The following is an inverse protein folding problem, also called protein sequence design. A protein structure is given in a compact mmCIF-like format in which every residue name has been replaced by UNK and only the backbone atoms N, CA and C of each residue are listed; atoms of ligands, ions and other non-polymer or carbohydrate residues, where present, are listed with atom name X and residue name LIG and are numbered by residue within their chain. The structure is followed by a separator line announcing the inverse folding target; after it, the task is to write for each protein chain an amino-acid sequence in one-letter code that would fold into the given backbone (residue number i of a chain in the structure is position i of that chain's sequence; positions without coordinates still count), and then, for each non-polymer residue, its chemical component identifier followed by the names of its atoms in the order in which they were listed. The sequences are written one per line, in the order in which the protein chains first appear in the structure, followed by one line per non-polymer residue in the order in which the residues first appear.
data_IF_721068058776
#
_entry.id   IF_721068058776
#
_cell.length_a   1.000
_cell.length_b   1.000
_cell.length_c   1.000
_cell.angle_alpha   90.00
_cell.angle_beta   90.00
_cell.angle_gamma   90.00
#
_symmetry.space_group_name_H-M   'P 1'
#
loop_
_entity.id
_entity.type
_entity.pdbx_description
1 polymer ?
#
# COMPACT_ATOMS: atom_id res chain seq x y z
N UNK A 1 -18.76 0.95 1.35
CA UNK A 1 -18.51 0.70 0.18
C UNK A 1 -18.84 -0.48 -0.15
N UNK A 2 -19.71 -0.66 -0.63
CA UNK A 2 -20.80 -1.50 -1.27
C UNK A 2 -19.19 -2.56 -2.57
N UNK A 3 -18.31 -3.05 -2.04
CA UNK A 3 -17.63 -4.30 -3.07
C UNK A 3 -18.85 -5.14 -3.49
N UNK A 4 -19.83 -4.60 -4.33
CA UNK A 4 -20.92 -5.40 -5.45
C UNK A 4 -19.85 -6.15 -5.77
N UNK A 5 -19.61 -7.36 -5.63
CA UNK A 5 -19.07 -8.84 -6.30
C UNK A 5 -20.01 -8.99 -7.43
N UNK A 6 -20.71 -7.88 -8.63
CA UNK A 6 -21.60 -8.29 -9.50
C UNK A 6 -20.65 -8.56 -10.54
N UNK A 7 -19.62 -9.18 -10.63
CA UNK A 7 -19.10 -10.02 -11.71
C UNK A 7 -19.59 -11.56 -11.69
N UNK A 8 -20.94 -11.42 -11.82
CA UNK A 8 -21.58 -12.39 -11.51
C UNK A 8 -21.70 -13.71 -12.16
N UNK A 9 -21.21 -14.94 -11.64
CA UNK A 9 -20.77 -16.13 -12.31
C UNK A 9 -22.38 -16.65 -13.14
N UNK A 10 -23.08 -15.61 -13.11
CA UNK A 10 -24.44 -16.15 -13.70
C UNK A 10 -24.16 -15.65 -15.22
N UNK A 11 -23.22 -15.12 -15.48
CA UNK A 11 -22.65 -14.73 -16.60
C UNK A 11 -22.08 -15.81 -17.97
N UNK A 12 -21.19 -16.07 -16.98
CA UNK A 12 -20.70 -17.10 -17.42
C UNK A 12 -21.40 -18.87 -18.52
N UNK A 13 -22.16 -18.80 -17.72
CA UNK A 13 -23.20 -19.92 -18.40
C UNK A 13 -24.66 -19.32 -19.52
N UNK A 14 -24.38 -18.04 -19.50
CA UNK A 14 -25.05 -17.12 -20.73
C UNK A 14 -24.29 -17.21 -22.02
N UNK A 15 -22.91 -17.41 -21.90
CA UNK A 15 -22.67 -17.60 -23.53
C UNK A 15 -23.17 -18.93 -24.14
N UNK A 16 -23.34 -19.72 -23.24
CA UNK A 16 -23.70 -20.79 -23.83
C UNK A 16 -25.29 -20.92 -24.78
N UNK A 17 -26.09 -19.69 -24.44
CA UNK A 17 -27.16 -20.08 -24.87
C UNK A 17 -26.69 -18.85 -26.33
N UNK A 18 -27.47 -19.43 -27.27
CA UNK A 18 -27.39 -18.86 -28.91
C UNK A 18 -28.95 -18.40 -29.43
N UNK A 19 -29.10 -17.83 -30.51
CA UNK A 19 -30.15 -17.76 -30.88
C UNK A 19 -30.85 -19.27 -31.68
N UNK A 20 -30.12 -20.40 -31.86
CA UNK A 20 -30.78 -21.23 -31.89
C UNK A 20 -31.03 -22.33 -31.15
N UNK A 21 -30.30 -22.23 -29.82
CA UNK A 21 -30.33 -22.86 -28.63
C UNK A 21 -30.23 -21.97 -27.71
N UNK A 22 -31.89 -21.92 -27.13
CA UNK A 22 -31.86 -20.44 -25.87
C UNK A 22 -32.13 -21.05 -24.75
N UNK A 23 -32.29 -22.50 -24.81
CA UNK A 23 -32.03 -23.34 -23.21
C UNK A 23 -31.01 -23.87 -23.34
N UNK A 24 -29.59 -24.25 -23.34
CA UNK A 24 -28.55 -24.72 -23.09
C UNK A 24 -28.99 -26.04 -21.93
N UNK A 25 -28.86 -27.09 -22.57
CA UNK A 25 -29.00 -28.16 -21.48
C UNK A 25 -27.27 -28.62 -20.58
N UNK A 26 -26.37 -27.54 -20.96
CA UNK A 26 -25.13 -27.90 -20.65
C UNK A 26 -24.68 -26.63 -19.84
N UNK A 27 -24.09 -26.75 -18.63
CA UNK A 27 -23.78 -25.45 -17.61
C UNK A 27 -22.20 -26.05 -17.40
N UNK A 28 -21.24 -24.98 -17.20
CA UNK A 28 -20.24 -25.19 -16.44
C UNK A 28 -20.04 -25.13 -15.12
N UNK A 29 -19.36 -26.15 -14.36
CA UNK A 29 -19.98 -26.10 -12.58
C UNK A 29 -18.61 -24.89 -12.32
N UNK A 30 -18.70 -23.98 -11.38
CA UNK A 30 -17.71 -22.78 -10.85
C UNK A 30 -16.37 -24.22 -10.54
N UNK A 31 -15.57 -23.18 -10.48
CA UNK A 31 -13.72 -23.71 -9.88
C UNK A 31 -13.62 -23.53 -8.78
N UNK A 32 -12.86 -24.28 -7.89
CA UNK A 32 -12.68 -24.07 -6.26
C UNK A 32 -11.85 -22.43 -6.35
N UNK A 33 -12.70 -22.13 -5.35
CA UNK A 33 -12.18 -20.57 -4.96
C UNK A 33 -10.97 -20.39 -4.53
N UNK A 34 -10.11 -19.76 -4.94
CA UNK A 34 -8.58 -19.33 -4.60
C UNK A 34 -8.31 -18.69 -3.25
N UNK A 35 -8.00 -19.32 -2.16
CA UNK A 35 -7.66 -18.47 -0.80
C UNK A 35 -6.03 -17.76 -0.53
N UNK A 36 -6.18 -17.00 -0.40
CA UNK A 36 -5.05 -16.21 -0.14
C UNK A 36 -5.08 -15.26 1.42
N UNK A 37 -3.66 -15.27 1.51
CA UNK A 37 -3.40 -14.93 3.25
C UNK A 37 -3.01 -13.90 2.91
N UNK A 38 -3.60 -12.52 2.92
CA UNK A 38 -3.23 -11.16 2.64
C UNK A 38 -2.84 -10.06 3.75
N UNK A 39 -1.41 -9.39 3.67
CA UNK A 39 -0.91 -8.80 4.74
C UNK A 39 -1.51 -7.47 3.81
N UNK A 40 -2.03 -6.90 4.83
CA UNK A 40 -2.39 -5.09 4.04
C UNK A 40 -1.67 -4.14 5.38
N UNK A 41 -0.77 -3.29 4.24
CA UNK A 41 -0.20 -2.48 4.77
C UNK A 41 -0.75 -1.28 4.86
N UNK A 42 -1.24 -0.53 5.73
CA UNK A 42 -1.83 0.65 5.17
C UNK A 42 -1.03 1.51 5.71
N UNK A 43 -0.22 2.42 4.85
CA UNK A 43 0.68 3.66 4.53
C UNK A 43 0.55 4.76 4.77
N UNK A 44 0.46 5.20 5.85
CA UNK A 44 -0.25 6.57 6.67
C UNK A 44 0.67 7.42 5.50
N UNK A 45 -0.15 8.34 4.50
CA UNK A 45 0.78 9.25 3.89
C UNK A 45 -0.24 10.56 4.39
N UNK A 46 1.17 11.94 5.35
CA UNK A 46 1.02 13.28 5.68
C UNK A 46 1.29 13.60 4.43
N UNK A 47 1.01 15.07 3.63
CA UNK A 47 1.38 15.94 3.10
C UNK A 47 2.27 16.79 3.70
N UNK A 48 2.76 17.26 4.59
CA UNK A 48 3.60 18.26 5.74
C UNK A 48 3.66 16.80 6.82
N UNK A 49 5.05 17.00 7.15
CA UNK A 49 5.27 17.26 8.42
C UNK A 49 6.17 17.74 9.36
N UNK A 50 5.52 18.25 10.66
CA UNK A 50 6.01 18.46 11.67
C UNK A 50 7.09 18.23 12.54
N UNK A 51 8.38 18.83 12.16
CA UNK A 51 9.06 18.41 13.21
C UNK A 51 9.78 19.85 13.78
N UNK A 52 10.29 19.34 14.72
CA UNK A 52 11.14 20.20 15.51
C UNK A 52 11.34 19.77 17.51
N UNK A 53 12.18 20.47 18.39
CA UNK A 53 11.88 19.96 19.72
C UNK A 53 10.95 19.88 20.32
N UNK A 54 10.96 18.76 21.35
CA UNK A 54 9.75 18.70 22.23
C UNK A 54 9.60 19.85 22.79
N UNK A 55 7.93 20.36 23.02
CA UNK A 55 7.59 21.53 23.56
C UNK A 55 7.45 22.73 23.05
N UNK A 56 8.00 23.13 21.52
CA UNK A 56 8.19 23.50 20.84
C UNK A 56 6.60 24.04 20.31
N UNK A 57 5.66 23.04 20.32
CA UNK A 57 4.34 23.48 20.47
C UNK A 57 3.71 23.19 18.73
N UNK A 58 4.75 21.99 18.41
CA UNK A 58 3.88 20.95 17.05
C UNK A 58 2.59 20.84 17.32
N UNK A 59 2.30 20.02 18.43
CA UNK A 59 1.02 19.60 18.83
C UNK A 59 -0.46 20.33 18.98
N UNK A 60 0.52 21.72 19.55
CA UNK A 60 -0.32 22.86 19.61
C UNK A 60 -0.90 23.00 18.31
N UNK A 61 -0.01 23.58 17.32
CA UNK A 61 -0.25 24.05 16.32
C UNK A 61 -1.12 23.07 15.20
N UNK A 62 -0.81 21.74 15.46
CA UNK A 62 -1.67 20.77 15.05
C UNK A 62 -2.94 20.77 15.21
N UNK A 63 -3.54 21.05 16.70
CA UNK A 63 -4.59 20.87 16.86
C UNK A 63 -5.35 22.14 16.86
N UNK A 64 -4.66 23.13 16.51
CA UNK A 64 -5.34 24.48 16.35
C UNK A 64 -5.76 24.61 14.79
N UNK A 65 -4.52 24.18 13.96
CA UNK A 65 -5.03 24.48 12.52
C UNK A 65 -5.88 23.31 11.70
N UNK A 66 -6.38 22.13 12.42
CA UNK A 66 -6.99 20.99 11.77
C UNK A 66 -8.72 21.26 12.45
N UNK A 67 -9.22 20.78 11.27
CA UNK A 67 -10.93 20.82 11.53
C UNK A 67 -11.14 20.42 12.58
N UNK A 68 -10.83 18.80 12.48
CA UNK A 68 -10.88 17.57 13.37
C UNK A 68 -10.04 17.57 14.42
N UNK A 69 -10.66 17.10 15.76
CA UNK A 69 -9.67 16.85 16.83
C UNK A 69 -8.31 15.95 15.91
N UNK A 70 -7.69 16.09 16.16
CA UNK A 70 -6.18 15.24 15.89
C UNK A 70 -6.38 13.64 16.06
N UNK A 71 -6.47 13.13 14.95
CA UNK A 71 -6.67 11.38 15.22
C UNK A 71 -5.06 10.89 15.56
N UNK A 72 -5.61 10.26 16.84
CA UNK A 72 -3.96 9.52 17.22
C UNK A 72 -4.15 8.07 16.69
N UNK A 73 -3.09 7.96 15.18
CA UNK A 73 -3.50 6.38 14.86
C UNK A 73 -3.11 5.35 15.52
N UNK A 74 -3.97 4.45 16.02
CA UNK A 74 -3.68 3.19 16.97
C UNK A 74 -2.77 2.40 16.12
N UNK A 75 -1.31 2.29 16.11
CA UNK A 75 -1.02 1.23 15.32
C UNK A 75 0.44 0.42 16.30
N UNK A 76 -0.74 -0.58 16.12
CA UNK A 76 -0.05 -1.71 17.09
C UNK A 76 1.39 -2.25 16.95
N UNK A 77 2.38 -1.51 15.91
CA UNK A 77 3.70 -1.59 15.52
C UNK A 77 4.41 -0.70 15.50
N UNK A 78 3.79 0.55 16.27
CA UNK A 78 4.99 1.80 16.10
C UNK A 78 4.92 1.99 18.04
N UNK A 79 6.17 2.41 18.54
CA UNK A 79 6.18 2.44 19.74
C UNK A 79 5.65 4.16 19.90
N UNK A 80 5.87 5.22 18.93
CA UNK A 80 5.30 6.00 19.23
C UNK A 80 4.37 6.54 18.27
N UNK A 81 3.09 6.63 18.61
CA UNK A 81 2.11 7.27 17.89
C UNK A 81 1.87 8.48 17.43
N UNK A 82 2.12 8.52 15.60
CA UNK A 82 1.34 9.84 14.76
C UNK A 82 0.26 10.53 15.33
N UNK A 83 0.41 11.54 15.40
CA UNK A 83 -0.66 12.45 15.04
C UNK A 83 -1.40 13.03 14.37
N UNK A 84 -2.01 12.79 13.49
CA UNK A 84 -2.62 13.51 12.21
C UNK A 84 -3.47 14.00 12.44
N UNK A 85 -3.59 15.42 11.25
CA UNK A 85 -4.92 16.58 11.52
C UNK A 85 -4.95 16.72 9.69
N UNK A 86 -6.21 16.92 9.38
CA UNK A 86 -6.54 17.26 8.25
C UNK A 86 -6.81 18.80 8.44
N UNK A 87 -6.00 19.60 7.50
CA UNK A 87 -6.25 20.69 7.30
C UNK A 87 -6.80 21.44 6.09
N UNK A 88 -8.12 22.09 6.28
CA UNK A 88 -9.02 22.24 5.09
C UNK A 88 -8.62 24.10 4.65
N UNK A 89 -8.72 24.08 3.45
CA UNK A 89 -8.15 25.46 2.57
C UNK A 89 -9.57 25.99 2.56
N UNK A 90 -11.06 25.45 2.38
CA UNK A 90 -12.32 25.76 1.39
C UNK A 90 -12.32 24.36 0.64
N UNK A 91 -13.69 24.53 -0.05
CA UNK A 91 -14.34 23.34 0.19
C UNK A 91 -13.71 22.10 -0.69
N UNK A 92 -12.93 22.38 -1.35
CA UNK A 92 -12.14 20.85 -2.57
C UNK A 92 -10.61 21.11 -2.27
N UNK A 93 -10.12 22.00 -0.60
CA UNK A 93 -8.38 21.53 -0.77
C UNK A 93 -8.41 21.28 0.68
N UNK A 94 -7.76 20.23 0.47
CA UNK A 94 -7.30 19.52 1.72
C UNK A 94 -5.77 19.05 1.79
N UNK A 95 -5.56 19.25 2.84
CA UNK A 95 -3.77 17.99 3.35
C UNK A 95 -3.91 17.44 4.55
N UNK A 96 -3.38 16.63 4.62
CA UNK A 96 -2.96 16.01 5.93
C UNK A 96 -1.50 16.67 6.76
N UNK A 97 -1.93 16.64 7.59
CA UNK A 97 -0.57 17.14 8.80
C UNK A 97 -0.20 16.26 9.85
N UNK A 98 1.13 15.65 9.53
CA UNK A 98 1.37 14.80 10.75
C UNK A 98 2.27 15.40 11.84
N UNK A 99 2.12 15.50 12.85
CA UNK A 99 3.18 15.79 14.25
C UNK A 99 4.44 14.75 14.26
N UNK A 100 5.43 15.24 14.02
CA UNK A 100 6.61 13.45 13.61
C UNK A 100 6.83 13.47 15.75
N UNK A 101 7.02 13.23 16.20
CA UNK A 101 7.25 13.23 17.52
C UNK A 101 8.42 12.07 17.33
N UNK A 102 9.71 12.54 18.21
CA UNK A 102 11.13 11.60 18.60
C UNK A 102 12.24 11.71 17.36
N UNK A 103 12.59 13.03 16.76
CA UNK A 103 13.56 13.33 15.71
C UNK A 103 14.22 14.14 16.89
N UNK A 104 14.50 13.47 18.11
CA UNK A 104 15.75 13.84 19.24
C UNK A 104 16.09 13.07 19.85
N UNK A 105 17.61 13.48 20.10
CA UNK A 105 18.13 12.09 20.81
C UNK A 105 18.48 11.08 20.71
N UNK A 106 19.05 9.94 19.87
CA UNK A 106 19.27 8.72 19.59
C UNK A 106 18.69 8.03 18.61
N UNK A 107 17.85 8.75 17.81
CA UNK A 107 16.97 8.03 17.16
C UNK A 107 17.66 7.19 15.95
N UNK A 108 18.88 8.03 16.00
CA UNK A 108 20.26 7.23 15.03
C UNK A 108 20.94 6.14 15.47
N UNK A 109 21.23 6.24 16.57
CA UNK A 109 21.63 5.32 17.20
C UNK A 109 20.39 3.83 17.40
N UNK A 110 19.45 3.69 17.17
CA UNK A 110 18.42 2.75 17.26
C UNK A 110 18.04 2.35 18.40
N UNK A 111 17.88 3.07 19.74
CA UNK A 111 17.12 3.03 20.73
C UNK A 111 16.40 3.62 20.73
N UNK A 112 14.99 3.36 20.18
CA UNK A 112 13.86 3.88 20.27
C UNK A 112 12.61 3.75 19.62
N UNK A 113 13.18 4.39 18.25
CA UNK A 113 12.34 4.69 17.17
C UNK A 113 12.24 3.54 15.85
N UNK A 114 11.35 2.73 15.79
CA UNK A 114 11.30 1.71 15.46
C UNK A 114 11.50 2.25 14.11
N UNK A 115 12.22 1.44 13.01
CA UNK A 115 12.67 1.58 11.78
C UNK A 115 11.76 1.57 10.94
N UNK A 116 10.24 0.88 11.53
CA UNK A 116 8.79 1.02 10.53
C UNK A 116 8.35 2.15 10.34
N UNK A 117 8.37 2.77 12.07
CA UNK A 117 7.67 4.59 11.61
C UNK A 117 8.05 5.58 10.58
N UNK A 118 9.56 5.31 10.99
CA UNK A 118 10.09 6.52 9.95
C UNK A 118 9.94 6.22 8.27
N UNK A 119 9.36 5.17 8.30
CA UNK A 119 9.40 4.31 6.68
C UNK A 119 7.68 5.30 6.19
N UNK A 120 6.79 5.45 7.08
CA UNK A 120 5.69 6.41 6.79
C UNK A 120 5.93 7.85 6.90
N UNK A 121 6.66 8.94 7.43
CA UNK A 121 8.08 10.24 6.65
C UNK A 121 7.93 9.83 5.81
N UNK A 122 8.95 9.19 5.25
CA UNK A 122 9.30 8.99 4.35
C UNK A 122 8.74 9.73 2.87
N UNK A 123 7.35 9.51 3.32
CA UNK A 123 6.27 10.16 1.97
C UNK A 123 6.33 11.83 2.23
N UNK A 124 6.01 12.22 3.32
CA UNK A 124 5.94 13.91 3.63
C UNK A 124 6.19 14.58 1.92
N UNK A 125 5.60 15.45 1.52
CA UNK A 125 6.22 16.40 0.15
C UNK A 125 6.96 17.50 1.04
N UNK A 126 6.56 17.89 1.89
CA UNK A 126 7.40 18.80 3.03
C UNK A 126 7.11 18.61 3.93
N UNK A 127 8.12 19.79 4.80
CA UNK A 127 8.30 19.90 6.03
C UNK A 127 8.25 21.36 6.49
N UNK A 128 7.21 21.42 7.84
CA UNK A 128 7.29 22.38 8.64
C UNK A 128 8.17 22.36 9.75
N UNK A 129 9.23 23.30 10.36
CA UNK A 129 10.20 22.75 11.59
C UNK A 129 9.81 24.17 12.17
N UNK A 130 9.29 23.38 13.42
CA UNK A 130 8.51 24.58 14.60
C UNK A 130 9.87 24.86 15.24
N UNK A 131 9.92 25.72 15.86
CA UNK A 131 11.26 26.03 16.40
C UNK A 131 10.67 27.67 17.62
N UNK A 132 10.85 27.20 18.94
CA UNK A 132 10.91 27.46 20.08
C UNK A 132 11.44 29.10 20.13
N UNK A 133 11.12 30.07 19.57
CA UNK A 133 11.75 31.31 19.29
C UNK A 133 12.30 31.96 20.62
N UNK A 134 11.57 31.68 21.70
CA UNK A 134 11.88 32.88 23.03
C UNK A 134 12.85 31.70 23.86
N UNK A 135 13.38 30.13 23.21
CA UNK A 135 14.16 29.43 24.03
C UNK A 135 13.81 29.47 25.68
N UNK A 136 12.46 29.05 25.40
CA UNK A 136 11.56 29.03 27.24
C UNK A 136 12.50 28.28 28.00
N UNK A 137 13.26 27.08 26.99
CA UNK A 137 13.55 25.61 27.61
C UNK A 137 15.42 26.13 28.03
N UNK A 138 15.74 27.32 27.91
CA UNK A 138 16.80 27.95 28.07
C UNK A 138 17.92 27.34 26.81
N UNK A 139 17.28 26.50 25.80
CA UNK A 139 17.92 26.34 24.40
C UNK A 139 18.42 27.89 23.41
N UNK A 140 19.52 27.38 23.16
CA UNK A 140 19.56 28.55 21.34
C UNK A 140 18.94 27.97 20.50
N UNK A 141 17.30 28.86 19.86
CA UNK A 141 16.76 28.64 18.25
C UNK A 141 17.89 28.34 18.03
N UNK A 142 18.85 28.82 17.32
CA UNK A 142 19.54 28.30 16.20
C UNK A 142 20.66 27.18 16.07
N UNK A 143 20.93 26.60 17.28
CA UNK A 143 20.60 25.39 17.51
C UNK A 143 20.18 24.01 17.84
N UNK A 144 19.27 24.39 18.44
CA UNK A 144 18.11 23.78 18.24
C UNK A 144 17.39 23.59 16.34
N UNK A 145 17.23 24.46 15.65
CA UNK A 145 17.15 24.19 14.06
C UNK A 145 18.47 23.78 13.36
N UNK A 146 19.65 23.46 13.72
CA UNK A 146 20.73 23.05 13.13
C UNK A 146 20.76 21.63 13.52
N UNK A 147 20.55 21.26 14.93
CA UNK A 147 20.37 19.72 15.41
C UNK A 147 19.26 18.72 14.78
N UNK A 148 18.23 19.52 14.73
CA UNK A 148 17.04 18.76 14.07
C UNK A 148 17.14 18.55 12.46
N UNK A 149 17.74 19.42 11.61
CA UNK A 149 18.57 19.28 10.23
C UNK A 149 19.58 17.79 10.35
N UNK A 150 21.04 18.94 11.05
CA UNK A 150 21.86 17.25 11.23
C UNK A 150 20.90 16.25 11.77
N UNK A 151 20.26 15.73 12.43
CA UNK A 151 19.35 14.71 12.68
C UNK A 151 18.94 14.25 11.17
N UNK A 152 17.78 14.78 10.89
CA UNK A 152 17.20 14.83 9.50
C UNK A 152 18.12 13.69 8.57
N UNK A 153 19.39 14.52 8.28
CA UNK A 153 20.34 13.84 7.18
C UNK A 153 20.53 13.00 7.46
N UNK A 154 21.36 12.78 9.20
CA UNK A 154 21.54 11.04 9.46
C UNK A 154 20.29 9.98 9.13
N UNK A 155 19.22 11.07 9.26
CA UNK A 155 18.52 9.45 9.57
C UNK A 155 17.54 9.08 7.99
N UNK A 156 17.07 10.23 7.39
CA UNK A 156 16.60 9.67 5.51
C UNK A 156 17.13 10.95 5.00
N UNK A 157 18.14 11.20 4.21
CA UNK A 157 19.05 12.14 3.49
C UNK A 157 18.00 12.45 2.24
N UNK A 158 16.74 11.69 1.65
CA UNK A 158 15.78 12.14 0.51
C UNK A 158 14.87 12.99 1.97
N UNK A 159 14.40 12.44 3.00
CA UNK A 159 13.65 13.46 3.79
C UNK A 159 14.06 14.80 4.00
N UNK A 160 15.48 14.73 4.47
CA UNK A 160 16.19 16.14 4.31
C UNK A 160 16.25 16.82 2.95
N UNK A 161 15.80 17.04 1.77
CA UNK A 161 15.69 17.05 0.71
C UNK A 161 14.03 18.14 0.10
N UNK A 162 13.74 17.75 0.91
CA UNK A 162 12.17 17.63 1.12
C UNK A 162 12.14 19.50 1.50
N UNK A 163 11.20 20.37 0.59
CA UNK A 163 10.96 21.79 0.66
C UNK A 163 10.92 22.32 2.30
N UNK A 164 11.17 23.00 2.92
CA UNK A 164 11.46 23.17 4.52
C UNK A 164 10.64 24.41 4.59
N UNK A 165 9.71 24.93 5.83
CA UNK A 165 9.05 26.26 5.88
C UNK A 165 10.01 25.95 7.60
N UNK A 166 9.84 27.51 7.94
CA UNK A 166 10.14 27.33 9.60
C UNK A 166 9.19 28.38 10.18
N UNK A 167 8.38 27.42 10.91
CA UNK A 167 7.34 28.36 12.19
C UNK A 167 8.01 28.48 13.46
N UNK A 168 8.45 29.79 13.36
CA UNK A 168 9.01 30.39 14.99
C UNK A 168 7.79 30.49 15.94
N UNK A 169 7.52 29.81 16.60
CA UNK A 169 6.34 30.02 17.74
C UNK A 169 7.23 30.61 19.13
N UNK A 170 6.20 30.62 20.13
CA UNK A 170 6.05 31.64 21.22
C UNK A 170 6.99 33.00 20.82
N UNK A 171 6.52 33.39 20.06
CA UNK A 171 6.92 35.02 20.16
C UNK A 171 6.56 35.41 20.87
N UNK A 172 5.24 35.52 21.77
CA UNK A 172 4.55 36.25 22.66
C UNK A 172 6.21 36.48 23.98
N UNK A 173 6.77 35.39 24.41
CA UNK A 173 7.61 35.42 24.70
C UNK A 173 8.71 35.18 24.88
N UNK A 174 9.07 36.50 23.44
CA UNK A 174 10.71 36.73 22.99
C UNK A 174 10.80 37.95 23.39
N UNK A 175 12.13 38.13 23.28
CA UNK A 175 12.05 39.57 22.79
C UNK A 175 12.58 40.24 21.42
N UNK A 176 12.16 41.24 20.74
CA UNK A 176 12.18 41.97 19.16
C UNK A 176 13.35 41.75 19.11
N UNK A 177 14.77 41.58 19.40
CA UNK A 177 15.93 41.60 19.20
C UNK A 177 16.40 40.07 19.46
N UNK A 178 15.28 39.00 19.52
CA UNK A 178 15.68 37.25 19.31
C UNK A 178 14.98 36.93 17.75
N UNK A 179 13.78 38.06 18.07
CA UNK A 179 12.99 37.52 16.85
C UNK A 179 13.84 37.86 15.55
N UNK A 180 14.18 39.28 15.51
CA UNK A 180 15.21 40.17 14.15
C UNK A 180 16.47 39.05 14.11
N UNK A 181 16.82 38.78 15.19
CA UNK A 181 18.40 37.52 15.20
C UNK A 181 17.70 36.40 14.26
N UNK A 182 16.77 36.16 14.85
CA UNK A 182 16.63 34.32 14.62
C UNK A 182 15.76 34.66 13.41
N UNK A 183 14.72 35.07 12.78
CA UNK A 183 14.42 35.83 11.44
C UNK A 183 15.44 36.40 10.66
N UNK A 184 16.86 36.68 10.92
CA UNK A 184 17.60 37.11 10.06
C UNK A 184 18.88 35.99 9.51
N UNK A 185 18.84 35.14 10.88
CA UNK A 185 18.83 33.68 10.59
C UNK A 185 18.70 32.94 9.53
N UNK A 186 17.39 32.63 9.66
CA UNK A 186 16.50 31.63 8.66
C UNK A 186 16.85 32.70 7.59
N UNK A 187 16.37 33.13 7.17
CA UNK A 187 16.55 34.27 5.67
C UNK A 187 18.02 34.00 4.91
N UNK A 188 18.83 34.15 5.43
CA UNK A 188 20.34 34.06 5.24
C UNK A 188 20.54 32.78 4.73
N UNK A 189 19.98 31.07 5.17
CA UNK A 189 19.42 29.76 4.70
C UNK A 189 18.59 30.08 3.59
N UNK A 190 17.99 31.05 3.39
CA UNK A 190 17.04 30.41 2.06
C UNK A 190 15.38 29.95 2.27
N UNK A 191 15.56 30.18 3.22
CA UNK A 191 13.69 29.61 3.98
C UNK A 191 12.57 30.22 4.00
N UNK A 192 11.35 29.88 4.00
CA UNK A 192 10.63 31.14 4.38
C UNK A 192 10.49 30.85 5.88
N UNK A 193 10.09 32.22 6.41
CA UNK A 193 9.63 32.44 8.27
C UNK A 193 8.61 32.64 8.09
N UNK A 194 7.77 32.41 9.16
CA UNK A 194 6.24 32.95 9.77
C UNK A 194 6.54 32.35 11.49
N UNK A 195 6.74 33.92 12.23
CA UNK A 195 6.40 34.15 13.38
C UNK A 195 4.95 33.84 13.63
N UNK A 196 4.66 32.88 14.81
CA UNK A 196 3.55 32.35 15.28
C UNK A 196 3.46 32.30 16.86
N UNK A 197 2.10 32.67 17.53
CA UNK A 197 1.94 31.82 18.45
C UNK A 197 0.83 31.31 18.49
N UNK A 198 0.63 29.56 18.64
CA UNK A 198 -0.22 28.93 18.36
C UNK A 198 -1.26 28.73 18.93
N UNK A 199 -1.03 28.88 20.27
CA UNK A 199 -2.24 28.95 21.39
C UNK A 199 -3.37 29.55 20.54
N UNK A 200 -3.31 31.07 20.36
CA UNK A 200 -4.36 32.02 20.06
C UNK A 200 -4.14 32.01 18.68
N UNK A 201 -3.83 31.68 17.58
CA UNK A 201 -4.02 31.61 16.46
C UNK A 201 -3.42 32.21 15.56
N UNK A 202 -2.36 33.36 16.10
CA UNK A 202 -1.74 34.15 15.69
C UNK A 202 -0.55 33.87 14.31
N UNK A 203 -0.60 34.66 13.38
CA UNK A 203 0.38 33.85 11.90
C UNK A 203 0.21 32.81 11.49
N UNK A 204 -0.90 31.62 12.41
CA UNK A 204 -1.40 30.49 11.67
C UNK A 204 -1.47 30.25 10.56
N UNK A 205 -2.55 31.47 9.81
CA UNK A 205 -2.89 31.46 8.46
C UNK A 205 -2.34 31.63 7.58
N UNK A 206 -1.49 32.71 8.13
CA UNK A 206 -0.56 32.93 6.76
C UNK A 206 0.86 31.58 6.26
N UNK A 207 0.82 31.25 7.88
CA UNK A 207 1.74 29.95 7.72
C UNK A 207 0.87 28.71 7.22
N UNK A 208 -0.36 28.63 7.24
CA UNK A 208 -0.98 27.43 6.35
C UNK A 208 -1.19 27.72 4.93
N UNK A 209 -1.54 29.09 4.37
CA UNK A 209 -1.57 29.67 2.99
C UNK A 209 0.27 29.46 2.78
N UNK A 210 1.11 30.02 2.89
CA UNK A 210 2.24 29.18 2.70
C UNK A 210 2.28 28.02 1.88
N UNK A 211 2.05 27.09 3.52
CA UNK A 211 1.92 25.62 3.01
C UNK A 211 1.12 25.01 2.29
N UNK A 212 0.09 25.92 1.57
CA UNK A 212 -0.94 25.27 0.87
C UNK A 212 -0.12 25.76 -0.49
N UNK A 213 -0.22 26.67 -0.93
CA UNK A 213 0.59 27.39 -1.72
C UNK A 213 2.03 26.26 -2.46
N UNK A 214 2.99 26.31 -1.64
CA UNK A 214 3.77 25.16 -1.68
C UNK A 214 3.73 23.93 -2.20
N UNK A 215 2.35 23.21 -1.54
CA UNK A 215 2.01 21.86 -2.01
C UNK A 215 1.16 21.87 -3.30
N UNK A 216 0.70 22.91 -3.84
CA UNK A 216 0.36 22.93 -4.80
C UNK A 216 1.26 22.82 -6.11
N UNK A 217 2.54 23.00 -5.51
CA UNK A 217 3.58 23.30 -7.12
C UNK A 217 4.34 21.66 -6.68
N UNK A 218 4.55 21.24 -5.89
CA UNK A 218 4.85 20.09 -5.39
C UNK A 218 4.45 19.13 -6.70
N UNK A 219 5.03 18.06 -6.71
CA UNK A 219 4.82 16.80 -7.88
C UNK A 219 3.55 15.96 -6.67
N UNK A 220 2.79 14.83 -7.49
CA UNK A 220 2.39 14.80 -6.14
C UNK A 220 2.89 13.05 -6.15
N UNK A 221 2.21 12.50 -4.52
CA UNK A 221 3.19 11.51 -3.91
C UNK A 221 3.14 10.50 -4.95
N UNK A 222 4.13 10.02 -5.29
CA UNK A 222 4.51 8.80 -6.30
C UNK A 222 3.67 7.58 -5.75
N UNK A 223 2.53 7.32 -6.57
CA UNK A 223 1.76 6.21 -6.54
C UNK A 223 2.19 5.21 -6.64
N UNK A 224 2.19 4.00 -6.13
CA UNK A 224 3.08 2.90 -6.42
C UNK A 224 2.21 2.05 -7.74
N UNK A 225 2.15 2.50 -8.47
CA UNK A 225 2.26 1.38 -10.02
C UNK A 225 2.43 -0.25 -9.64
N UNK A 226 1.28 -0.45 -9.50
CA UNK A 226 1.42 -1.97 -9.34
C UNK A 226 2.65 -2.69 -10.21
N UNK A 227 3.54 -3.53 -9.72
CA UNK A 227 4.34 -4.01 -10.77
C UNK A 227 3.83 -4.98 -11.55
N UNK A 228 3.70 -4.72 -12.42
CA UNK A 228 2.81 -5.83 -13.65
C UNK A 228 3.62 -7.11 -13.43
N UNK A 229 3.05 -7.81 -13.09
CA UNK A 229 3.28 -9.30 -13.01
C UNK A 229 3.98 -9.79 -14.50
N UNK A 230 4.98 -10.06 -14.70
CA UNK A 230 5.36 -10.36 -16.43
C UNK A 230 4.49 -11.68 -17.05
N UNK A 231 3.45 -11.39 -18.12
CA UNK A 231 2.58 -12.07 -18.56
C UNK A 231 3.83 -13.45 -18.70
N UNK A 232 4.98 -13.31 -18.73
CA UNK A 232 5.60 -14.52 -18.79
C UNK A 232 5.63 -15.32 -17.53
N UNK A 233 5.40 -14.69 -16.28
CA UNK A 233 5.19 -15.77 -14.97
C UNK A 233 3.77 -16.05 -14.93
N UNK A 234 2.91 -15.52 -15.74
CA UNK A 234 1.12 -16.13 -15.89
C UNK A 234 1.23 -17.13 -17.08
N UNK A 235 2.26 -17.04 -17.88
CA UNK A 235 1.83 -17.97 -19.08
C UNK A 235 2.85 -19.19 -19.04
N UNK A 236 3.72 -19.25 -18.07
CA UNK A 236 4.41 -19.95 -17.26
C UNK A 236 3.21 -21.18 -16.21
N UNK A 237 2.56 -20.67 -16.00
CA UNK A 237 1.58 -21.33 -15.60
C UNK A 237 0.68 -22.01 -16.37
N UNK A 238 0.71 -21.68 -18.10
CA UNK A 238 -0.24 -22.04 -18.75
C UNK A 238 1.00 -23.32 -19.76
N UNK A 239 1.79 -24.48 -18.34
CA UNK A 239 2.35 -25.67 -19.25
C UNK A 239 1.58 -26.33 -19.14
N UNK A 240 1.06 -26.68 -20.41
CA UNK A 240 0.01 -28.23 -20.80
C UNK A 240 0.84 -29.21 -19.76
N UNK A 241 2.30 -29.09 -19.42
CA UNK A 241 2.83 -30.06 -19.17
C UNK A 241 1.88 -31.19 -18.55
N UNK A 242 1.70 -32.62 -18.52
CA UNK A 242 1.33 -33.77 -18.14
C UNK A 242 2.51 -34.85 -17.47
N UNK A 243 2.25 -35.34 -16.22
CA UNK A 243 2.85 -36.57 -15.89
C UNK A 243 2.73 -37.73 -16.15
N UNK A 244 2.62 -38.78 -16.79
CA UNK A 244 2.00 -40.11 -17.10
C UNK A 244 3.22 -40.83 -15.96
N UNK A 245 2.67 -41.51 -14.77
CA UNK A 245 3.42 -42.57 -14.24
C UNK A 245 2.36 -44.17 -14.25
N UNK A 246 3.04 -45.07 -14.30
CA UNK A 246 2.68 -46.89 -14.20
C UNK A 246 3.51 -47.09 -12.88
N UNK A 247 1.89 -47.83 -12.50
CA UNK A 247 2.24 -48.59 -11.09
C UNK A 247 1.13 -49.28 -11.26
N UNK A 248 1.89 -50.97 -11.65
CA UNK A 248 1.00 -51.91 -11.26
C UNK A 248 0.24 -52.24 -12.31
N UNK A 249 -0.09 -51.52 -12.96
CA UNK A 249 -1.05 -51.63 -13.85
C UNK A 249 -1.91 -50.88 -14.26
N UNK A 250 -1.62 -49.69 -13.54
CA UNK A 250 -2.62 -48.34 -13.44
C UNK A 250 -2.20 -47.24 -13.87
N UNK A 251 -2.12 -46.42 -14.80
CA UNK A 251 -1.96 -46.07 -15.23
C UNK A 251 -2.10 -43.96 -14.56
N UNK A 252 -1.53 -43.21 -13.86
CA UNK A 252 -1.78 -42.48 -13.34
C UNK A 252 -1.67 -41.25 -14.11
N UNK A 253 -2.39 -40.10 -14.44
CA UNK A 253 -1.99 -39.27 -15.06
C UNK A 253 -2.08 -37.68 -14.06
N UNK A 254 -0.76 -36.83 -13.95
CA UNK A 254 -0.73 -35.26 -13.34
C UNK A 254 -0.70 -34.21 -13.93
N UNK A 255 -1.43 -33.86 -13.51
CA UNK A 255 -1.59 -32.27 -14.65
C UNK A 255 -2.46 -31.20 -13.64
N UNK A 256 -1.29 -29.95 -13.37
CA UNK A 256 -2.39 -29.02 -12.27
C UNK A 256 -4.03 -28.14 -13.70
N UNK A 257 -3.40 -28.53 -14.18
CA UNK A 257 -4.36 -27.88 -15.78
C UNK A 257 -5.77 -29.03 -15.91
N UNK A 258 -4.93 -29.99 -15.71
CA UNK A 258 -6.22 -31.22 -15.76
C UNK A 258 -7.52 -31.53 -14.62
N UNK A 259 -6.58 -31.15 -13.26
CA UNK A 259 -7.02 -30.87 -11.98
C UNK A 259 -8.54 -30.53 -12.30
N UNK A 260 -8.09 -28.49 -12.93
CA UNK A 260 -8.67 -27.30 -13.30
C UNK A 260 -9.92 -27.82 -14.11
N UNK A 261 -9.82 -29.04 -14.69
CA UNK A 261 -10.72 -29.10 -15.88
C UNK A 261 -12.04 -29.94 -15.34
N UNK A 262 -11.80 -31.24 -14.67
CA UNK A 262 -11.67 -32.40 -14.05
C UNK A 262 -12.72 -31.90 -12.86
N UNK A 263 -12.77 -30.72 -12.01
CA UNK A 263 -13.37 -30.02 -10.80
C UNK A 263 -14.19 -29.75 -11.13
N UNK A 264 -14.54 -28.88 -12.32
CA UNK A 264 -15.55 -28.57 -13.27
C UNK A 264 -16.32 -29.11 -14.37
N UNK A 265 -15.84 -30.50 -14.24
CA UNK A 265 -16.71 -31.49 -15.00
C UNK A 265 -17.79 -32.40 -14.00
N UNK A 266 -19.19 -32.01 -14.65
CA UNK A 266 -20.15 -32.92 -14.15
C UNK A 266 -19.81 -34.11 -14.64
N UNK A 267 -19.37 -35.50 -13.91
CA UNK A 267 -19.14 -36.82 -14.44
C UNK A 267 -20.45 -37.68 -14.72
N UNK A 268 -22.01 -36.87 -14.18
CA UNK A 268 -23.26 -37.44 -14.46
C UNK A 268 -23.93 -36.90 -15.49
N UNK A 269 -22.97 -35.90 -16.15
CA UNK A 269 -23.79 -35.32 -17.37
C UNK A 269 -22.98 -35.81 -18.60
N UNK A 270 -23.59 -36.45 -19.66
CA UNK A 270 -23.10 -37.21 -20.82
C UNK A 270 -22.27 -36.32 -22.12
N UNK A 271 -22.94 -35.08 -21.84
CA UNK A 271 -22.33 -33.46 -22.52
C UNK A 271 -20.96 -33.11 -21.65
N UNK A 272 -20.88 -33.37 -20.58
CA UNK A 272 -19.73 -32.73 -19.47
C UNK A 272 -18.60 -33.82 -19.84
N UNK A 273 -18.83 -35.42 -19.53
CA UNK A 273 -18.21 -36.14 -20.26
C UNK A 273 -17.35 -36.23 -21.61
N UNK A 274 -18.24 -35.83 -22.34
CA UNK A 274 -17.88 -36.01 -24.33
C UNK A 274 -16.90 -34.87 -24.07
N UNK A 275 -17.04 -33.97 -23.66
CA UNK A 275 -16.12 -32.71 -23.25
C UNK A 275 -14.59 -33.02 -22.79
N UNK A 276 -14.80 -33.71 -21.72
CA UNK A 276 -13.26 -34.17 -20.88
C UNK A 276 -13.03 -35.18 -21.71
N UNK A 277 -13.47 -36.16 -22.52
CA UNK A 277 -12.79 -37.43 -23.48
C UNK A 277 -12.18 -36.19 -24.44
N UNK A 278 -12.80 -35.41 -24.62
CA UNK A 278 -12.72 -34.48 -26.40
C UNK A 278 -11.03 -33.32 -26.21
N UNK A 279 -11.37 -33.17 -24.45
CA UNK A 279 -9.74 -32.50 -23.93
C UNK A 279 -8.93 -33.28 -23.66
N UNK A 280 -8.67 -34.83 -23.33
CA UNK A 280 -7.88 -35.80 -23.17
C UNK A 280 -7.28 -35.97 -24.33
N UNK A 281 -8.07 -35.86 -25.61
CA UNK A 281 -7.57 -36.34 -26.80
C UNK A 281 -6.54 -35.27 -27.35
N UNK A 282 -7.08 -33.94 -27.25
CA UNK A 282 -7.09 -32.96 -27.97
C UNK A 282 -5.25 -32.28 -27.12
N UNK A 283 -5.42 -32.63 -26.03
CA UNK A 283 -4.04 -32.71 -24.80
C UNK A 283 -2.99 -33.43 -25.35
N UNK A 284 -3.31 -34.49 -25.91
CA UNK A 284 -2.11 -35.36 -26.19
C UNK A 284 -2.01 -36.71 -25.33
N UNK A 285 -2.61 -36.53 -24.25
CA UNK A 285 -2.14 -37.58 -22.85
C UNK A 285 -2.94 -39.19 -23.36
N UNK A 286 -3.87 -39.24 -24.11
CA UNK A 286 -4.09 -40.49 -24.86
C UNK A 286 -3.12 -40.78 -25.64
N UNK A 287 -2.29 -39.76 -26.48
CA UNK A 287 -0.88 -40.37 -27.69
C UNK A 287 0.01 -41.11 -26.60
N UNK A 288 0.60 -40.05 -25.53
CA UNK A 288 1.30 -40.96 -24.34
C UNK A 288 0.89 -41.98 -23.61
N UNK A 289 -0.23 -42.31 -23.48
CA UNK A 289 -0.65 -43.50 -22.94
C UNK A 289 -0.38 -44.79 -23.76
N UNK A 290 -0.74 -44.74 -25.25
CA UNK A 290 -0.37 -45.17 -26.05
C UNK A 290 1.32 -45.43 -26.24
N UNK A 291 1.84 -44.49 -25.90
CA UNK A 291 3.43 -44.84 -26.31
C UNK A 291 3.85 -45.26 -25.10
N UNK A 292 3.51 -45.48 -23.76
CA UNK A 292 3.51 -46.14 -22.32
C UNK A 292 3.43 -47.66 -22.90
N UNK A 293 2.19 -47.69 -23.99
CA UNK A 293 1.68 -49.56 -24.03
C UNK A 293 0.19 -49.73 -23.20
N UNK A 294 -0.37 -49.08 -23.29
CA UNK A 294 -1.74 -49.40 -22.51
C UNK A 294 -2.48 -50.22 -23.61
N UNK A 295 -3.22 -51.41 -22.93
CA UNK A 295 -4.30 -51.66 -23.65
C UNK A 295 -5.80 -51.46 -23.05
N UNK A 296 -6.64 -51.94 -24.18
CA UNK A 296 -7.94 -52.28 -23.75
C UNK A 296 -8.24 -52.96 -22.42
N UNK A 297 -8.55 -52.35 -21.50
CA UNK A 297 -9.51 -52.95 -20.15
C UNK A 297 -8.21 -52.45 -19.32
N UNK A 298 -7.54 -51.58 -18.97
CA UNK A 298 -5.98 -51.23 -18.06
C UNK A 298 -6.68 -49.81 -17.36
N UNK A 299 -6.64 -49.94 -16.17
CA UNK A 299 -6.78 -48.62 -15.57
C UNK A 299 -6.38 -47.30 -15.66
N UNK A 300 -7.12 -46.24 -16.16
CA UNK A 300 -6.59 -45.00 -15.97
C UNK A 300 -7.05 -44.12 -14.58
N UNK A 301 -6.02 -43.67 -13.78
CA UNK A 301 -6.30 -42.83 -12.58
C UNK A 301 -5.88 -41.25 -13.00
N UNK A 302 -7.17 -40.33 -12.83
CA UNK A 302 -6.65 -39.22 -12.76
C UNK A 302 -7.29 -38.62 -11.66
N UNK A 303 -6.35 -38.17 -10.49
CA UNK A 303 -6.89 -37.91 -9.39
C UNK A 303 -7.41 -38.66 -8.77
N UNK A 304 -8.92 -38.07 -8.89
CA UNK A 304 -10.03 -38.93 -7.72
C UNK A 304 -10.73 -39.77 -9.04
N UNK A 305 -10.60 -39.66 -9.94
CA UNK A 305 -11.43 -40.13 -11.10
C UNK A 305 -10.49 -41.65 -11.43
N UNK A 306 -10.98 -42.53 -11.56
CA UNK A 306 -10.98 -43.72 -12.23
C UNK A 306 -11.58 -44.41 -13.17
N UNK A 307 -10.77 -44.56 -14.50
CA UNK A 307 -11.79 -45.84 -15.55
C UNK A 307 -11.10 -46.63 -16.42
N UNK A 308 -11.90 -47.31 -16.92
CA UNK A 308 -11.14 -48.32 -18.02
C UNK A 308 -10.77 -48.02 -19.45
N UNK A 309 -9.59 -47.90 -19.49
CA UNK A 309 -9.34 -47.48 -20.91
C UNK A 309 -10.26 -47.91 -22.15
N UNK A 310 -10.69 -47.57 -22.92
CA UNK A 310 -11.50 -48.26 -24.38
C UNK A 310 -10.77 -47.49 -25.67
N UNK A 311 -10.12 -47.63 -26.87
CA UNK A 311 -9.42 -46.85 -27.80
C UNK A 311 -10.42 -46.19 -28.65
#
# INVERSE_FOLDING_TARGET
SDWSSDVCSSDLNSHFATSTRQTPRFAKSGAPGEEWDISLELKLIADVGLIGFPNVGKSSLLSVVSEAKPIIGDYHFTTIIPVLGVVTMGPEQSFVMADIPGLIEGAADGVGLGHEFLKHIERCRMLVHVVDVAGSEGRDPKEDFEKINEELVKFNPELAKCPQIVAGNKIDLATDEQLEDFKSFIEKKGLPYFPIVAPIKYGTKELINAVAEKLSTLPPVKKYEAEEIPLSVLESKKNNGFKVTVNDGVYSVEADWLYRILSKTDLDDYASLQYFQTVLKSSGIIDELVKQGIQEGDTVSIYDLEFDYIP
#
